data_IF_792898455478
#
_entry.id   IF_792898455478
#
_cell.length_a   1.000
_cell.length_b   1.000
_cell.length_c   1.000
_cell.angle_alpha   90.00
_cell.angle_beta   90.00
_cell.angle_gamma   90.00
#
_symmetry.space_group_name_H-M   'P 1'
#
loop_
_entity.id
_entity.type
_entity.pdbx_description
1 polymer ?
#
# COMPACT_ATOMS: atom_id res chain seq x y z
N UNK A 1 -8.94 0.29 -27.69
CA UNK A 1 -8.06 0.62 -26.90
C UNK A 1 -6.26 0.63 -27.00
N UNK A 2 -5.77 1.71 -26.48
CA UNK A 2 -4.02 1.76 -26.56
C UNK A 2 -2.93 0.84 -25.95
N UNK A 3 -3.58 -0.05 -25.09
CA UNK A 3 -3.17 -1.26 -24.40
C UNK A 3 -2.75 -2.53 -25.41
N UNK A 4 -4.20 -2.82 -25.99
CA UNK A 4 -4.32 -3.41 -27.81
C UNK A 4 -4.01 -3.38 -28.41
N UNK A 5 -3.48 -1.60 -28.55
CA UNK A 5 -2.77 -1.76 -30.10
C UNK A 5 -1.18 -1.59 -29.81
N UNK A 6 -0.86 -1.33 -28.60
CA UNK A 6 0.47 -1.13 -27.94
C UNK A 6 1.23 -2.90 -27.98
N UNK A 7 0.10 -3.73 -27.47
CA UNK A 7 0.10 -5.47 -27.45
C UNK A 7 -0.12 -5.61 -29.02
N UNK A 8 -0.49 -5.52 -29.82
CA UNK A 8 -0.06 -5.66 -31.53
C UNK A 8 0.83 -5.65 -32.15
N UNK A 9 1.42 -4.21 -31.58
CA UNK A 9 2.87 -4.07 -31.95
C UNK A 9 3.86 -4.33 -31.81
N UNK A 10 3.77 -5.11 -30.20
CA UNK A 10 5.04 -5.27 -29.62
C UNK A 10 6.15 -6.21 -30.11
N UNK A 11 5.61 -6.61 -31.42
CA UNK A 11 7.10 -7.61 -31.80
C UNK A 11 7.93 -6.65 -32.69
N UNK A 12 6.87 -5.77 -34.03
CA UNK A 12 7.54 -5.03 -34.68
C UNK A 12 8.46 -3.41 -34.04
N UNK A 13 7.85 -3.18 -32.80
CA UNK A 13 8.78 -2.29 -31.49
C UNK A 13 9.92 -2.60 -31.57
N UNK A 14 9.63 -4.27 -30.74
CA UNK A 14 11.54 -4.34 -30.32
C UNK A 14 12.35 -4.69 -31.25
N UNK A 15 11.79 -4.64 -32.82
CA UNK A 15 12.87 -4.81 -34.00
C UNK A 15 13.43 -3.36 -34.06
N UNK A 16 13.03 -2.58 -34.38
CA UNK A 16 12.80 -1.33 -35.00
C UNK A 16 13.06 -0.36 -33.95
N UNK A 17 13.23 -0.13 -32.87
CA UNK A 17 13.05 0.87 -31.58
C UNK A 17 14.49 0.81 -31.19
N UNK A 18 15.20 2.22 -31.43
CA UNK A 18 16.52 2.26 -31.29
C UNK A 18 16.90 2.11 -29.90
N UNK A 19 18.01 1.92 -29.58
CA UNK A 19 18.09 2.23 -28.12
C UNK A 19 18.03 3.22 -27.52
N UNK A 20 18.59 4.65 -28.43
CA UNK A 20 19.03 6.19 -28.04
C UNK A 20 17.19 6.36 -27.94
N UNK A 21 16.20 5.76 -28.83
CA UNK A 21 14.84 6.09 -28.66
C UNK A 21 14.08 5.65 -27.75
N UNK A 22 14.48 4.41 -27.18
CA UNK A 22 14.20 3.78 -25.76
C UNK A 22 15.24 4.95 -24.88
N UNK A 23 15.61 4.92 -24.69
CA UNK A 23 16.15 6.33 -23.32
C UNK A 23 15.43 8.00 -23.14
N UNK A 24 15.02 7.99 -25.04
CA UNK A 24 14.22 9.36 -24.91
C UNK A 24 12.61 8.70 -24.53
N UNK A 25 12.21 8.20 -25.01
CA UNK A 25 10.78 7.82 -24.50
C UNK A 25 10.79 7.17 -22.67
N UNK A 26 11.55 7.05 -22.12
CA UNK A 26 11.84 6.69 -20.57
C UNK A 26 11.77 7.98 -20.00
N UNK A 27 12.31 9.13 -20.66
CA UNK A 27 12.83 10.60 -19.99
C UNK A 27 11.40 11.25 -20.35
N UNK A 28 10.69 11.08 -21.77
CA UNK A 28 9.48 11.68 -21.77
C UNK A 28 8.09 11.03 -20.97
N UNK A 29 8.17 9.75 -20.52
CA UNK A 29 7.67 9.01 -19.52
C UNK A 29 7.52 9.12 -18.29
N UNK A 30 8.86 9.73 -17.84
CA UNK A 30 9.55 10.10 -16.40
C UNK A 30 8.62 11.55 -16.42
N UNK A 31 9.17 12.78 -17.20
CA UNK A 31 8.26 14.02 -17.27
C UNK A 31 6.95 13.73 -17.56
N UNK A 32 5.65 12.97 -17.60
CA UNK A 32 4.76 13.16 -17.67
C UNK A 32 4.41 12.21 -16.56
N UNK A 33 5.33 11.83 -15.51
CA UNK A 33 4.69 11.02 -14.49
C UNK A 33 4.36 9.41 -14.37
N UNK A 34 4.41 8.99 -15.81
CA UNK A 34 4.01 7.92 -15.87
C UNK A 34 4.81 6.57 -15.24
N UNK A 35 6.19 7.15 -15.58
CA UNK A 35 7.05 6.03 -14.71
C UNK A 35 8.12 6.80 -13.59
N UNK A 36 8.58 6.15 -12.73
CA UNK A 36 9.43 6.73 -11.45
C UNK A 36 10.91 6.18 -11.89
N UNK A 37 11.68 7.35 -11.44
CA UNK A 37 13.23 6.61 -11.94
C UNK A 37 13.77 5.15 -11.79
N UNK A 38 12.99 4.79 -10.11
CA UNK A 38 13.64 3.39 -10.18
C UNK A 38 12.62 2.46 -11.18
N UNK A 39 11.92 2.83 -11.97
CA UNK A 39 10.82 1.76 -12.93
C UNK A 39 11.85 2.21 -14.33
N UNK A 40 12.32 3.27 -14.54
CA UNK A 40 13.29 3.57 -15.76
C UNK A 40 14.59 2.80 -15.52
N UNK A 41 15.13 3.16 -14.53
CA UNK A 41 16.51 1.95 -13.90
C UNK A 41 16.25 0.64 -14.01
N UNK A 42 14.98 0.37 -13.73
CA UNK A 42 14.98 -1.23 -14.32
C UNK A 42 14.90 -1.37 -15.34
N UNK A 43 14.39 -0.56 -16.05
CA UNK A 43 14.31 -0.58 -17.84
C UNK A 43 15.74 -0.72 -18.52
N UNK A 44 16.93 -0.09 -17.64
CA UNK A 44 17.98 0.21 -18.12
C UNK A 44 19.18 -0.81 -17.53
N UNK A 45 19.02 -1.39 -16.60
CA UNK A 45 19.67 -1.77 -15.88
C UNK A 45 19.70 -3.01 -15.81
N UNK A 46 18.60 -3.70 -15.80
CA UNK A 46 18.18 -5.15 -15.76
C UNK A 46 18.72 -5.67 -17.36
N UNK A 47 18.53 -5.08 -18.63
CA UNK A 47 18.64 -5.41 -19.74
C UNK A 47 19.63 -5.24 -20.91
N UNK A 48 20.50 -6.07 -20.85
CA UNK A 48 21.76 -5.72 -21.71
C UNK A 48 21.32 -5.82 -23.00
N UNK A 49 20.15 -6.15 -23.70
CA UNK A 49 19.90 -6.56 -24.97
C UNK A 49 19.13 -5.09 -25.33
N UNK A 50 19.00 -4.67 -26.36
CA UNK A 50 18.25 -3.25 -27.20
C UNK A 50 16.62 -4.18 -27.42
N UNK A 51 16.23 -5.16 -27.63
CA UNK A 51 14.93 -6.14 -27.32
C UNK A 51 14.65 -6.36 -26.36
N UNK A 52 14.99 -6.17 -25.32
CA UNK A 52 14.96 -7.01 -23.75
C UNK A 52 14.68 -5.48 -23.10
N UNK A 53 15.33 -4.56 -23.33
CA UNK A 53 14.93 -3.16 -23.02
C UNK A 53 13.49 -2.62 -23.88
N UNK A 54 13.13 -3.19 -24.90
CA UNK A 54 12.10 -2.33 -25.59
C UNK A 54 10.76 -3.52 -25.37
N UNK A 55 11.07 -4.52 -24.63
CA UNK A 55 9.93 -5.64 -24.37
C UNK A 55 10.14 -4.79 -22.75
N UNK A 56 10.80 -4.89 -21.78
CA UNK A 56 10.51 -4.03 -20.44
C UNK A 56 9.57 -2.88 -20.73
N UNK A 57 10.50 -1.93 -21.51
CA UNK A 57 9.06 -0.56 -21.84
C UNK A 57 8.05 -1.03 -21.91
N UNK A 58 7.81 -1.23 -23.14
CA UNK A 58 6.34 -1.44 -23.30
C UNK A 58 5.59 -2.59 -22.43
N UNK A 59 5.79 -3.36 -22.08
CA UNK A 59 5.19 -4.17 -21.27
C UNK A 59 4.56 -3.58 -19.68
N UNK A 60 5.89 -2.92 -19.67
CA UNK A 60 5.96 -2.12 -18.01
C UNK A 60 4.24 -0.67 -18.36
N UNK A 61 4.74 0.25 -19.50
CA UNK A 61 3.88 0.92 -19.89
C UNK A 61 2.44 0.22 -20.42
N UNK A 62 2.00 -0.79 -20.63
CA UNK A 62 0.74 -1.37 -20.53
C UNK A 62 0.14 -2.23 -19.31
N UNK A 63 0.77 -2.43 -18.47
CA UNK A 63 0.41 -2.70 -17.30
C UNK A 63 0.26 -1.64 -16.15
N UNK A 64 0.59 -0.74 -17.16
CA UNK A 64 -0.08 0.74 -16.04
C UNK A 64 -1.52 1.20 -16.91
N UNK A 65 -1.63 1.03 -18.00
CA UNK A 65 -3.08 0.78 -18.33
C UNK A 65 -2.78 2.02 -19.73
N UNK A 66 -4.28 2.07 -20.20
CA UNK A 66 -5.15 2.66 -21.91
C UNK A 66 -4.45 3.99 -21.96
N UNK A 67 -4.25 4.73 -20.35
CA UNK A 67 -3.45 5.89 -20.31
C UNK A 67 -2.28 6.38 -21.17
N UNK A 68 -1.34 5.63 -20.19
CA UNK A 68 0.12 5.60 -20.11
C UNK A 68 0.43 4.79 -21.46
N UNK A 69 -0.25 4.14 -22.62
CA UNK A 69 -0.15 3.31 -23.30
C UNK A 69 -0.59 4.63 -24.85
N UNK A 70 -1.97 5.16 -24.38
CA UNK A 70 -2.00 6.06 -25.41
C UNK A 70 -0.69 7.47 -25.25
N UNK A 71 -0.46 7.84 -23.69
CA UNK A 71 0.62 9.05 -23.88
C UNK A 71 2.02 8.44 -24.73
N UNK A 72 2.75 6.94 -24.29
CA UNK A 72 3.51 6.26 -25.41
C UNK A 72 3.71 6.41 -26.44
N UNK A 73 2.41 6.38 -27.54
CA UNK A 73 1.99 6.27 -28.57
C UNK A 73 2.14 7.62 -29.23
N UNK A 74 1.34 8.64 -28.09
CA UNK A 74 1.87 9.97 -28.31
C UNK A 74 3.18 10.65 -28.40
N UNK A 75 4.02 10.14 -27.47
CA UNK A 75 5.49 10.46 -27.38
C UNK A 75 6.11 9.78 -28.47
N UNK A 76 6.06 8.72 -29.03
CA UNK A 76 6.77 8.31 -30.00
C UNK A 76 6.26 8.41 -31.34
N UNK A 77 5.03 9.49 -31.85
CA UNK A 77 4.71 9.95 -32.69
C UNK A 77 6.06 11.37 -32.92
N UNK A 78 5.41 11.77 -31.61
CA UNK A 78 6.41 13.26 -31.22
C UNK A 78 8.19 12.88 -32.10
N UNK A 79 8.64 11.61 -31.47
CA UNK A 79 10.18 11.52 -31.84
C UNK A 79 10.09 11.07 -32.75
N UNK A 80 9.52 10.14 -33.22
CA UNK A 80 10.12 8.98 -34.38
C UNK A 80 8.63 8.60 -35.36
N UNK A 81 8.14 9.88 -35.66
CA UNK A 81 6.68 10.22 -36.80
C UNK A 81 6.99 8.99 -37.92
N UNK A 82 8.49 7.97 -38.24
CA UNK A 82 8.70 7.26 -39.26
C UNK A 82 8.02 6.13 -38.54
N UNK A 83 8.92 5.71 -37.25
CA UNK A 83 8.27 4.71 -36.63
C UNK A 83 7.17 4.36 -36.09
N UNK A 84 6.59 5.26 -35.93
CA UNK A 84 5.04 5.28 -35.56
C UNK A 84 4.27 5.29 -36.79
N UNK A 85 4.31 5.35 -37.98
CA UNK A 85 3.44 4.93 -39.17
C UNK A 85 3.73 3.84 -39.62
N UNK A 86 5.32 3.35 -39.49
CA UNK A 86 5.79 1.84 -39.81
C UNK A 86 4.88 1.02 -39.00
N UNK A 87 4.74 1.17 -37.58
CA UNK A 87 3.96 0.58 -36.70
C UNK A 87 2.32 0.32 -37.10
N UNK A 88 2.03 1.75 -37.94
CA UNK A 88 0.42 1.46 -37.99
C UNK A 88 -0.51 1.67 -36.70
N UNK A 89 0.22 2.84 -35.55
CA UNK A 89 -0.80 3.04 -35.08
C UNK A 89 -1.16 4.47 -35.13
N UNK A 90 -2.79 4.30 -35.21
CA UNK A 90 -3.33 5.89 -35.46
C UNK A 90 -4.07 6.28 -34.28
N UNK A 91 -3.82 7.36 -33.72
CA UNK A 91 -4.14 8.57 -32.93
C UNK A 91 -5.43 8.98 -33.17
N UNK A 92 -6.46 8.29 -33.23
CA UNK A 92 -7.97 8.45 -33.32
C UNK A 92 -7.88 9.53 -32.36
N UNK A 93 -8.60 10.65 -31.93
CA UNK A 93 -8.98 11.15 -30.99
C UNK A 93 -10.67 10.69 -30.97
N UNK A 94 -11.08 9.70 -30.15
CA UNK A 94 -12.36 9.43 -30.03
C UNK A 94 -12.96 10.49 -29.53
N UNK A 95 -14.28 11.18 -30.59
CA UNK A 95 -14.97 12.08 -30.33
C UNK A 95 -15.92 11.81 -29.12
N UNK A 96 -15.96 12.14 -27.90
CA UNK A 96 -17.35 11.92 -27.04
C UNK A 96 -16.64 11.59 -25.81
N UNK A 97 -15.16 11.91 -25.45
CA UNK A 97 -14.69 12.41 -24.18
C UNK A 97 -14.93 13.77 -24.06
N UNK A 98 -16.02 14.01 -23.32
CA UNK A 98 -16.01 14.82 -21.73
C UNK A 98 -14.91 15.24 -21.26
N UNK A 99 -13.71 16.18 -21.25
CA UNK A 99 -12.75 16.65 -21.11
C UNK A 99 -13.19 16.23 -19.57
N UNK A 100 -12.96 15.03 -18.67
CA UNK A 100 -12.56 14.86 -17.58
C UNK A 100 -11.62 16.38 -16.87
N UNK A 101 -12.13 17.08 -15.75
CA UNK A 101 -11.32 17.92 -15.62
C UNK A 101 -10.02 18.00 -15.56
N UNK A 102 -9.38 18.79 -16.13
CA UNK A 102 -7.64 18.81 -15.96
C UNK A 102 -7.44 18.73 -14.60
N UNK A 103 -7.43 17.94 -13.60
CA UNK A 103 -7.07 18.24 -12.25
C UNK A 103 -5.03 17.98 -12.79
N UNK A 104 -4.64 19.28 -12.81
CA UNK A 104 -3.37 19.76 -12.31
C UNK A 104 -3.96 19.59 -10.90
N UNK A 105 -4.47 18.48 -10.06
CA UNK A 105 -3.89 18.63 -8.10
C UNK A 105 -2.89 18.66 -8.40
N UNK A 106 -2.50 20.07 -8.25
CA UNK A 106 -1.55 20.91 -7.13
C UNK A 106 -1.75 20.07 -5.76
N UNK A 107 -0.91 19.17 -5.49
CA UNK A 107 -0.75 18.75 -4.36
C UNK A 107 -1.35 19.59 -2.90
N UNK A 108 -3.14 19.12 -2.72
CA UNK A 108 -3.72 20.07 -1.99
C UNK A 108 -3.47 19.53 -0.81
N UNK A 109 -2.82 20.11 0.03
CA UNK A 109 -2.29 20.06 1.31
C UNK A 109 -3.91 20.23 2.15
N UNK A 110 -4.81 20.33 1.76
CA UNK A 110 -6.38 20.60 2.22
C UNK A 110 -7.03 19.26 2.20
N UNK A 111 -7.94 18.55 3.67
CA UNK A 111 -8.72 17.58 3.14
C UNK A 111 -9.78 17.85 2.24
N UNK A 112 -10.22 17.35 1.29
CA UNK A 112 -11.34 17.49 0.09
C UNK A 112 -12.50 16.52 1.58
N UNK A 113 -13.54 17.21 2.24
CA UNK A 113 -14.40 16.13 3.16
C UNK A 113 -15.53 15.73 1.46
N UNK A 114 -15.48 15.05 2.22
CA UNK A 114 -16.81 13.86 0.67
C UNK A 114 -18.24 14.86 1.45
N UNK A 115 -19.35 14.89 0.37
CA UNK A 115 -20.12 15.13 0.26
C UNK A 115 -21.34 14.65 1.32
N UNK A 116 -22.47 15.40 1.99
CA UNK A 116 -23.27 14.77 2.85
C UNK A 116 -24.33 13.61 2.22
N UNK A 117 -24.70 14.34 1.28
CA UNK A 117 -25.47 13.29 0.23
C UNK A 117 -24.56 11.67 -0.25
N UNK A 118 -23.39 11.66 -0.10
CA UNK A 118 -22.56 10.62 -0.52
C UNK A 118 -22.40 9.82 0.84
N UNK A 119 -22.21 10.24 1.83
CA UNK A 119 -22.06 9.97 3.44
C UNK A 119 -23.57 9.14 3.73
N UNK A 120 -24.12 9.74 3.31
CA UNK A 120 -25.85 9.55 3.56
C UNK A 120 -26.00 8.64 3.07
N UNK A 121 -25.64 8.29 2.05
CA UNK A 121 -26.04 7.19 0.56
C UNK A 121 -25.08 5.54 1.53
N UNK A 122 -23.34 6.16 1.59
CA UNK A 122 -23.20 4.90 2.38
C UNK A 122 -23.24 4.20 3.78
N UNK A 123 -23.53 5.22 4.25
CA UNK A 123 -24.34 5.09 6.08
C UNK A 123 -25.42 3.81 5.81
N UNK A 124 -26.21 3.71 4.84
CA UNK A 124 -27.19 3.20 4.80
C UNK A 124 -26.82 1.89 4.05
N UNK A 125 -25.71 1.79 3.52
CA UNK A 125 -25.01 0.25 2.60
C UNK A 125 -24.79 -0.73 4.05
N UNK A 126 -25.21 -1.83 3.49
CA UNK A 126 -24.89 -3.07 4.47
C UNK A 126 -23.45 -3.75 3.96
N UNK A 127 -22.57 -3.01 3.24
CA UNK A 127 -21.49 -3.74 2.44
C UNK A 127 -20.40 -2.40 2.86
N UNK A 128 -20.71 -1.25 3.98
CA UNK A 128 -19.76 -0.76 4.64
C UNK A 128 -19.66 -0.85 5.86
N UNK A 129 -18.60 -0.81 6.72
CA UNK A 129 -18.45 -0.65 8.44
C UNK A 129 -19.37 0.39 8.83
N UNK A 130 -19.89 0.24 9.58
CA UNK A 130 -21.04 1.25 10.28
C UNK A 130 -20.42 2.06 10.86
N UNK A 131 -20.78 3.52 10.64
CA UNK A 131 -20.30 4.48 11.60
C UNK A 131 -21.28 5.37 12.43
N UNK A 132 -21.49 5.80 13.43
CA UNK A 132 -21.97 6.60 14.07
C UNK A 132 -21.35 7.79 14.85
N UNK A 133 -21.69 8.63 14.97
CA UNK A 133 -21.45 10.04 15.29
C UNK A 133 -20.76 9.73 16.54
N UNK A 134 -21.06 8.81 17.94
CA UNK A 134 -19.85 8.33 18.92
C UNK A 134 -18.87 7.62 18.22
N UNK A 135 -19.53 7.17 17.52
CA UNK A 135 -17.70 6.16 16.77
C UNK A 135 -16.58 6.89 16.32
N UNK A 136 -17.17 7.90 15.88
CA UNK A 136 -16.23 9.23 14.96
C UNK A 136 -15.78 9.99 16.00
N UNK A 137 -15.94 10.68 17.36
CA UNK A 137 -15.62 11.21 18.80
C UNK A 137 -14.64 10.42 18.81
N UNK A 138 -14.59 8.66 19.42
CA UNK A 138 -13.64 8.08 19.56
C UNK A 138 -12.81 7.22 18.97
N UNK A 139 -12.72 8.28 17.58
CA UNK A 139 -11.60 7.78 16.77
C UNK A 139 -10.02 7.92 17.25
N UNK A 140 -9.52 6.84 17.13
CA UNK A 140 -8.26 6.99 17.75
C UNK A 140 -6.56 6.22 17.07
N UNK A 141 -5.59 6.95 16.93
CA UNK A 141 -4.51 6.38 16.14
C UNK A 141 -3.57 6.72 16.74
N UNK A 142 -2.56 5.54 16.08
CA UNK A 142 -0.86 5.43 16.60
C UNK A 142 -0.43 5.81 15.54
N UNK A 143 0.91 6.44 16.27
CA UNK A 143 1.81 7.42 15.29
C UNK A 143 3.23 7.27 15.92
N UNK A 144 3.78 5.86 15.40
CA UNK A 144 5.18 5.68 15.84
C UNK A 144 6.37 6.43 14.48
N UNK A 145 7.00 7.03 15.06
CA UNK A 145 8.21 7.71 14.07
C UNK A 145 9.64 7.21 14.93
N UNK A 146 10.25 6.55 14.56
CA UNK A 146 11.39 6.17 14.75
C UNK A 146 12.63 6.75 14.14
N UNK A 147 13.31 8.06 14.92
CA UNK A 147 14.57 8.96 13.81
C UNK A 147 15.75 9.18 14.29
N UNK A 148 15.94 9.07 15.80
CA UNK A 148 17.33 9.40 16.33
C UNK A 148 17.67 8.10 16.99
N UNK A 149 18.32 7.39 16.17
CA UNK A 149 18.95 6.07 16.13
C UNK A 149 20.74 6.39 17.43
N UNK A 150 20.60 5.80 18.42
CA UNK A 150 21.44 5.36 18.80
C UNK A 150 22.83 5.42 18.07
N UNK A 151 23.26 4.82 16.50
CA UNK A 151 23.75 5.03 15.56
C UNK A 151 23.49 6.47 14.76
N UNK A 152 24.16 7.12 15.06
CA UNK A 152 23.88 8.89 14.26
C UNK A 152 23.65 8.70 12.67
N UNK A 153 24.10 7.50 11.91
CA UNK A 153 24.34 7.46 10.85
C UNK A 153 23.00 7.00 10.21
N UNK A 154 21.92 6.10 10.93
CA UNK A 154 20.79 5.99 10.71
C UNK A 154 19.55 6.82 11.19
N UNK A 155 20.33 7.99 11.41
CA UNK A 155 19.26 8.83 11.35
C UNK A 155 18.53 9.35 10.41
N UNK A 156 17.08 9.73 10.60
CA UNK A 156 16.21 9.74 9.45
C UNK A 156 16.12 10.98 9.10
N UNK A 157 16.78 12.02 8.95
CA UNK A 157 16.41 12.94 8.49
C UNK A 157 14.87 13.18 7.50
N UNK A 158 14.67 14.20 7.63
CA UNK A 158 12.70 14.60 7.22
C UNK A 158 11.49 13.74 7.61
N UNK A 159 12.13 12.99 8.67
CA UNK A 159 11.48 11.98 9.12
C UNK A 159 9.78 12.60 9.98
N UNK A 160 10.53 14.10 10.60
CA UNK A 160 9.86 15.10 11.12
C UNK A 160 8.54 15.79 10.25
N UNK A 161 8.59 16.00 8.65
CA UNK A 161 8.14 15.87 7.99
C UNK A 161 6.42 15.24 7.95
N UNK A 162 7.33 13.97 7.66
CA UNK A 162 6.25 13.06 7.07
C UNK A 162 5.20 13.05 8.76
N UNK A 163 5.73 13.01 9.70
CA UNK A 163 5.11 12.71 11.06
C UNK A 163 4.09 13.65 11.22
N UNK A 164 4.77 15.16 11.20
CA UNK A 164 3.70 16.32 10.90
C UNK A 164 2.68 16.01 9.69
N UNK A 165 2.82 15.61 8.65
CA UNK A 165 2.02 15.67 7.63
C UNK A 165 0.62 14.24 7.69
N UNK A 166 1.42 13.49 8.30
CA UNK A 166 0.81 12.17 8.69
C UNK A 166 -0.52 12.38 10.18
N UNK A 167 0.43 13.25 11.45
CA UNK A 167 -0.26 13.85 11.92
C UNK A 167 -1.61 14.26 11.47
N UNK A 168 -1.27 15.42 10.78
CA UNK A 168 -2.13 16.69 10.22
C UNK A 168 -3.12 15.83 8.91
N UNK A 169 -3.08 14.89 8.90
CA UNK A 169 -3.44 14.17 7.92
C UNK A 169 -5.06 12.98 8.88
N UNK A 170 -4.47 12.48 9.67
CA UNK A 170 -5.20 11.31 10.59
C UNK A 170 -6.31 12.42 11.43
N UNK A 171 -5.65 13.49 11.70
CA UNK A 171 -6.80 14.15 12.36
C UNK A 171 -7.62 14.99 12.09
N UNK A 172 -7.38 15.46 10.66
CA UNK A 172 -8.18 15.99 9.81
C UNK A 172 -9.02 14.76 9.50
N UNK A 173 -9.30 13.65 9.38
CA UNK A 173 -10.35 12.73 8.99
C UNK A 173 -10.80 12.19 10.97
N UNK A 174 -10.49 12.74 11.92
CA UNK A 174 -11.05 12.81 12.72
C UNK A 174 -10.45 11.78 14.09
N UNK A 175 -9.23 11.84 14.10
CA UNK A 175 -8.98 10.52 14.79
C UNK A 175 -8.14 11.46 15.69
N UNK A 176 -7.67 10.80 17.08
CA UNK A 176 -6.85 11.27 18.22
C UNK A 176 -5.70 10.64 18.08
N UNK A 177 -4.29 11.76 17.94
CA UNK A 177 -3.41 10.58 17.54
C UNK A 177 -2.71 10.67 18.51
N UNK A 178 -2.12 9.32 18.74
CA UNK A 178 -1.12 9.14 20.27
C UNK A 178 -0.04 8.95 19.45
N UNK A 179 1.01 10.02 19.80
CA UNK A 179 2.07 10.28 18.95
C UNK A 179 3.50 9.24 20.16
N UNK A 180 4.44 8.75 19.57
CA UNK A 180 5.57 8.37 19.92
C UNK A 180 6.67 8.13 19.29
N UNK A 181 7.69 8.85 19.60
CA UNK A 181 8.85 8.85 18.84
C UNK A 181 10.34 8.32 19.64
N UNK A 182 10.65 7.60 18.65
CA UNK A 182 12.06 6.73 19.27
C UNK A 182 11.95 5.54 20.26
N UNK A 183 11.18 4.77 19.69
CA UNK A 183 11.25 3.45 20.98
C UNK A 183 11.39 2.34 20.74
N UNK A 184 11.12 1.95 21.67
CA UNK A 184 11.38 -0.03 21.93
C UNK A 184 9.97 -0.73 21.74
N UNK A 185 10.58 -1.52 21.19
CA UNK A 185 9.12 -2.63 20.60
C UNK A 185 7.69 -3.02 21.82
N UNK A 186 7.18 -1.84 22.61
CA UNK A 186 6.29 -2.61 23.75
C UNK A 186 5.28 -1.41 23.75
N UNK A 187 4.99 -0.12 22.80
CA UNK A 187 4.08 0.56 22.57
C UNK A 187 2.44 0.08 22.48
N UNK A 188 2.58 -1.08 21.42
CA UNK A 188 1.34 -1.98 20.66
C UNK A 188 0.51 -1.78 21.87
N UNK A 189 0.79 -2.84 22.86
CA UNK A 189 -0.03 -3.36 24.03
C UNK A 189 -0.28 -2.58 24.78
N UNK A 190 0.42 -0.88 25.13
CA UNK A 190 -0.37 0.08 25.28
C UNK A 190 -1.56 0.81 24.59
N UNK A 191 -1.30 0.86 23.41
CA UNK A 191 -2.46 1.15 22.01
C UNK A 191 -3.27 0.58 22.54
N UNK A 192 -3.24 -1.10 22.19
CA UNK A 192 -4.20 -1.96 22.26
C UNK A 192 -5.72 -1.70 23.69
N UNK A 193 -4.74 -1.08 24.75
CA UNK A 193 -5.77 -0.90 26.01
C UNK A 193 -6.39 0.38 25.97
N UNK A 194 -6.39 1.22 24.88
CA UNK A 194 -6.61 2.53 25.06
C UNK A 194 -8.25 2.22 25.37
N UNK A 195 -8.78 3.77 26.23
CA UNK A 195 -9.95 3.82 26.34
C UNK A 195 -11.05 3.72 25.51
N UNK A 196 -10.84 4.68 24.52
CA UNK A 196 -11.80 4.85 23.49
C UNK A 196 -11.91 3.52 22.22
N UNK A 197 -11.12 2.37 22.33
CA UNK A 197 -11.49 1.36 21.74
C UNK A 197 -12.38 0.84 21.46
N UNK A 198 -13.34 0.74 22.59
CA UNK A 198 -14.38 0.30 22.99
C UNK A 198 -15.36 0.95 21.92
N UNK A 199 -15.71 2.09 21.69
CA UNK A 199 -16.50 2.94 21.05
C UNK A 199 -16.44 3.38 19.41
N UNK A 200 -14.55 3.54 19.11
CA UNK A 200 -14.02 3.68 18.16
C UNK A 200 -14.92 2.62 17.19
N UNK A 201 -14.95 3.04 15.67
CA UNK A 201 -15.74 2.61 14.60
C UNK A 201 -14.28 1.75 13.75
N UNK A 202 -13.15 2.35 14.08
CA UNK A 202 -11.81 2.08 12.71
C UNK A 202 -10.76 2.67 13.89
N UNK A 203 -9.70 1.85 12.98
CA UNK A 203 -8.00 2.68 13.84
C UNK A 203 -7.31 2.61 12.89
N UNK A 204 -6.40 3.52 13.01
CA UNK A 204 -4.74 3.64 12.19
C UNK A 204 -3.61 3.03 13.29
N UNK A 205 -2.99 2.25 12.31
CA UNK A 205 -1.52 2.48 12.97
C UNK A 205 -0.38 2.66 11.78
N UNK A 206 0.30 4.03 12.34
CA UNK A 206 1.12 4.28 11.04
C UNK A 206 2.32 3.88 12.30
N UNK A 207 3.74 3.36 11.43
CA UNK A 207 5.09 3.09 11.54
C UNK A 207 5.88 3.77 10.69
N UNK A 208 6.98 4.15 11.19
CA UNK A 208 7.97 5.02 9.98
C UNK A 208 9.37 4.77 10.91
N UNK A 209 10.15 3.69 10.39
CA UNK A 209 11.52 3.67 11.30
C UNK A 209 12.63 2.79 10.22
N UNK A 210 13.72 2.23 10.07
CA UNK A 210 14.24 1.24 9.40
C UNK A 210 13.62 -0.28 10.40
N UNK A 211 14.21 -0.70 8.76
CA UNK A 211 13.92 -2.28 9.48
C UNK A 211 14.16 -3.23 8.26
N UNK A 212 13.54 -4.58 8.57
CA UNK A 212 13.59 -5.51 7.15
C UNK A 212 12.53 -5.97 7.08
N UNK A 213 12.44 -7.01 6.35
CA UNK A 213 10.74 -7.81 5.93
C UNK A 213 10.13 -7.71 6.99
N UNK A 214 10.60 -8.82 7.97
CA UNK A 214 9.62 -9.02 9.29
C UNK A 214 9.86 -8.74 10.29
N UNK A 215 10.18 -7.42 10.24
CA UNK A 215 10.58 -6.31 11.68
C UNK A 215 11.16 -4.71 11.59
N UNK A 216 10.28 -3.82 12.37
CA UNK A 216 10.88 -3.19 12.30
C UNK A 216 12.27 -2.65 13.52
N UNK A 217 12.96 -1.95 13.01
CA UNK A 217 14.02 -1.62 14.30
C UNK A 217 13.58 -0.55 15.30
N UNK A 218 13.67 -0.84 16.78
CA UNK A 218 14.14 0.21 17.48
C UNK A 218 15.06 1.25 17.36
N UNK A 219 15.13 2.13 18.48
CA UNK A 219 16.34 3.03 17.89
C UNK A 219 17.73 2.29 18.62
N UNK A 220 17.43 1.49 19.61
CA UNK A 220 18.85 0.76 20.26
C UNK A 220 19.20 -0.40 19.23
N UNK A 221 18.56 -0.30 17.54
CA UNK A 221 18.82 -1.76 17.07
C UNK A 221 20.65 -1.45 16.36
N UNK A 222 21.77 -2.56 16.50
CA UNK A 222 22.76 -2.49 16.08
C UNK A 222 22.91 -3.83 16.03
N UNK A 223 23.89 -4.51 15.51
CA UNK A 223 24.61 -6.14 15.22
C UNK A 223 24.37 -6.76 16.63
N UNK A 224 24.89 -5.66 18.00
CA UNK A 224 24.94 -6.45 19.32
C UNK A 224 23.94 -6.69 19.68
N UNK A 225 22.72 -5.32 19.55
CA UNK A 225 21.41 -5.64 20.01
C UNK A 225 20.36 -5.53 18.90
N UNK A 226 19.43 -6.13 18.75
CA UNK A 226 18.56 -6.74 18.45
C UNK A 226 17.15 -6.09 18.70
N UNK A 227 17.41 -4.59 18.82
CA UNK A 227 16.33 -4.15 19.04
C UNK A 227 15.24 -3.92 17.84
N UNK A 228 14.59 -4.92 17.98
CA UNK A 228 13.53 -4.78 16.48
C UNK A 228 12.16 -5.71 17.30
N UNK A 229 11.61 -4.83 16.24
CA UNK A 229 9.70 -4.88 16.35
C UNK A 229 8.85 -6.12 15.30
N UNK A 230 8.97 -7.20 15.45
CA UNK A 230 8.04 -7.86 14.34
C UNK A 230 6.83 -7.76 14.09
N UNK A 231 6.78 -7.54 12.92
CA UNK A 231 5.54 -7.09 12.53
C UNK A 231 4.00 -7.89 12.45
N UNK A 232 4.39 -9.10 12.24
CA UNK A 232 3.43 -10.05 13.15
C UNK A 232 2.82 -9.82 14.37
N UNK A 233 3.49 -8.58 15.31
CA UNK A 233 2.61 -8.30 16.81
C UNK A 233 2.00 -7.57 16.71
N UNK A 234 1.69 -6.96 15.57
CA UNK A 234 0.94 -5.69 15.21
C UNK A 234 -0.86 -6.26 15.25
N UNK A 235 -0.74 -7.67 14.34
CA UNK A 235 -1.70 -8.43 14.48
C UNK A 235 -2.13 -9.45 15.31
N UNK A 236 -1.31 -9.89 15.90
CA UNK A 236 -1.48 -10.45 17.21
C UNK A 236 -2.18 -9.55 18.34
N UNK A 237 -1.65 -8.57 18.55
CA UNK A 237 -1.85 -7.39 19.45
C UNK A 237 -3.39 -6.92 19.18
N UNK A 238 -3.54 -6.54 17.94
CA UNK A 238 -5.11 -5.89 17.54
C UNK A 238 -5.83 -6.72 16.82
N UNK A 239 -5.17 -7.90 16.81
CA UNK A 239 -6.60 -9.36 16.47
C UNK A 239 -7.63 -8.83 17.85
N UNK A 240 -8.24 -10.30 17.18
CA UNK A 240 -9.66 -10.62 18.29
C UNK A 240 -9.67 -11.54 19.26
N UNK A 241 -8.23 -12.04 19.60
CA UNK A 241 -8.23 -12.29 20.78
C UNK A 241 -7.38 -11.83 21.75
N UNK A 242 -6.53 -10.52 21.07
CA UNK A 242 -5.92 -9.87 22.64
C UNK A 242 -6.27 -8.31 22.49
N UNK A 243 -7.16 -8.56 21.50
CA UNK A 243 -7.77 -6.66 21.47
C UNK A 243 -9.22 -6.97 21.00
N UNK A 244 -10.46 -7.40 21.57
CA UNK A 244 -12.03 -7.98 21.48
C UNK A 244 -12.38 -6.64 21.32
N UNK A 245 -11.89 -5.52 21.86
CA UNK A 245 -12.53 -4.13 21.72
C UNK A 245 -12.70 -3.54 19.97
N UNK A 246 -11.83 -3.85 19.11
CA UNK A 246 -11.56 -3.76 17.65
C UNK A 246 -12.22 -4.96 16.50
N UNK A 247 -13.38 -6.40 17.61
CA UNK A 247 -13.30 -7.08 16.76
C UNK A 247 -14.36 -6.39 15.57
N UNK A 248 -14.55 -6.77 14.05
CA UNK A 248 -15.73 -6.53 12.82
C UNK A 248 -14.64 -5.16 12.48
N UNK A 249 -14.00 -4.44 13.13
CA UNK A 249 -13.43 -3.06 13.17
C UNK A 249 -12.79 -2.54 12.02
N UNK A 250 -12.65 -2.01 11.30
CA UNK A 250 -11.58 -1.81 10.40
C UNK A 250 -9.92 -1.11 10.95
N UNK A 251 -8.41 -1.99 10.72
CA UNK A 251 -7.23 -1.82 11.40
C UNK A 251 -6.41 -1.87 9.85
N UNK A 252 -6.77 -0.24 9.79
CA UNK A 252 -5.22 0.58 8.66
C UNK A 252 -4.16 0.43 9.17
N UNK A 253 -3.23 0.05 8.91
CA UNK A 253 -1.59 -0.47 9.15
C UNK A 253 -0.76 0.12 8.15
N UNK A 254 -0.04 1.07 8.21
CA UNK A 254 0.47 1.70 7.64
C UNK A 254 2.04 1.30 7.96
N UNK A 255 2.86 0.85 7.32
CA UNK A 255 4.54 0.73 7.35
C UNK A 255 5.46 1.33 6.59
N UNK A 256 6.14 2.49 6.41
CA UNK A 256 7.45 3.02 6.16
C UNK A 256 8.92 2.36 7.03
N UNK A 257 9.08 1.59 6.59
CA UNK A 257 10.41 0.77 6.46
C UNK A 257 11.40 0.17 5.27
N UNK A 258 12.73 0.46 5.51
CA UNK A 258 13.29 -0.56 4.64
C UNK A 258 13.18 -1.96 4.61
N UNK A 259 12.72 -2.70 3.98
CA UNK A 259 12.43 -4.36 4.07
C UNK A 259 13.53 -5.21 3.28
N UNK A 260 14.77 -4.50 2.85
CA UNK A 260 15.93 -5.61 2.75
C UNK A 260 16.08 -5.62 1.27
N UNK A 261 17.26 -5.98 0.55
CA UNK A 261 18.11 -5.69 -0.52
C UNK A 261 17.50 -6.63 -1.69
N UNK A 262 16.08 -7.53 -1.70
CA UNK A 262 16.00 -8.09 -2.70
C UNK A 262 14.60 -7.07 -3.27
N UNK A 263 14.61 -6.86 -4.67
CA UNK A 263 14.01 -5.93 -5.13
C UNK A 263 12.51 -6.01 -4.81
N UNK A 264 12.17 -4.82 -4.92
CA UNK A 264 10.27 -4.74 -4.57
C UNK A 264 9.69 -5.41 -4.86
N UNK A 265 9.21 -5.77 -4.48
CA UNK A 265 8.12 -7.20 -4.96
C UNK A 265 6.74 -7.21 -3.78
N UNK A 266 5.75 -7.15 -4.13
CA UNK A 266 4.27 -7.10 -3.37
C UNK A 266 4.26 -8.88 -2.40
N UNK A 267 3.80 -8.62 -1.40
CA UNK A 267 3.13 -9.83 -0.73
C UNK A 267 1.57 -9.84 -0.65
N UNK A 268 1.22 -10.19 -1.39
CA UNK A 268 -0.53 -10.29 -1.69
C UNK A 268 -1.19 -11.75 -1.23
N UNK A 269 -1.10 -11.35 0.34
CA UNK A 269 -2.21 -12.24 0.77
C UNK A 269 -2.90 -12.54 0.67
N UNK A 270 -3.76 -13.29 -0.20
CA UNK A 270 -4.59 -13.88 -0.21
C UNK A 270 -5.15 -15.01 0.20
N UNK A 271 -5.70 -15.28 1.28
CA UNK A 271 -6.15 -16.13 2.51
C UNK A 271 -6.32 -17.32 2.02
N UNK A 272 -5.70 -18.44 1.25
CA UNK A 272 -5.67 -19.46 0.84
C UNK A 272 -4.40 -20.63 1.16
N UNK A 273 -4.31 -20.80 2.21
CA UNK A 273 -3.30 -21.97 2.36
C UNK A 273 -3.92 -23.17 2.90
N UNK A 274 -4.20 -24.12 1.40
CA UNK A 274 -4.54 -25.55 1.22
C UNK A 274 -3.54 -25.82 2.23
N UNK A 275 -3.47 -26.43 3.37
CA UNK A 275 -2.72 -27.69 3.51
C UNK A 275 -3.82 -28.69 4.60
N UNK A 276 -4.77 -29.20 3.63
CA UNK A 276 -5.67 -30.30 3.99
C UNK A 276 -4.54 -31.31 4.56
N UNK A 277 -4.36 -31.65 5.86
CA UNK A 277 -3.96 -32.60 6.54
C UNK A 277 -5.84 -33.17 7.50
N UNK A 278 -5.85 -34.19 6.57
CA UNK A 278 -7.30 -34.84 6.96
C UNK A 278 -6.68 -35.39 8.36
N UNK A 279 -6.74 -35.66 9.53
CA UNK A 279 -7.07 -36.57 10.35
C UNK A 279 -8.59 -37.04 10.76
N UNK A 280 -8.53 -37.86 10.20
CA UNK A 280 -10.01 -38.46 10.89
C UNK A 280 -9.97 -39.21 11.85
N UNK A 281 -10.43 -38.52 12.96
CA UNK A 281 -11.00 -38.61 14.35
C UNK A 281 -12.46 -39.01 14.81
N UNK A 282 -12.66 -40.23 14.30
CA UNK A 282 -14.20 -40.83 14.72
C UNK A 282 -14.33 -40.36 16.09
N UNK A 283 -16.18 -39.82 16.68
CA UNK A 283 -16.65 -40.09 17.68
C UNK A 283 -16.47 -40.80 18.93
N UNK A 284 -16.58 -40.55 19.61
CA UNK A 284 -16.74 -41.10 21.20
C UNK A 284 -17.77 -40.00 22.10
N UNK A 285 -18.83 -39.77 21.94
CA UNK A 285 -19.69 -38.88 22.95
C UNK A 285 -19.61 -40.05 24.01
N UNK A 286 -19.50 -39.22 25.65
CA UNK A 286 -19.89 -40.14 26.80
C UNK A 286 -21.33 -39.12 26.94
N UNK A 287 -22.29 -40.20 27.20
CA UNK A 287 -23.38 -40.43 27.78
C UNK A 287 -23.96 -39.35 29.07
N UNK A 288 -25.01 -38.74 29.25
CA UNK A 288 -25.90 -38.64 29.79
C UNK A 288 -24.98 -37.02 31.28
N UNK A 289 -25.93 -36.13 31.35
CA UNK A 289 -26.29 -35.27 32.76
C UNK A 289 -26.97 -34.06 31.95
N UNK A 290 -27.86 -34.02 32.21
CA UNK A 290 -28.84 -32.75 31.78
C UNK A 290 -28.65 -31.70 32.41
N UNK A 291 -29.30 -30.51 31.21
CA UNK A 291 -28.91 -28.86 31.73
C UNK A 291 -28.61 -28.24 30.79
N UNK A 292 -29.81 -27.16 30.26
CA UNK A 292 -29.86 -26.29 29.41
C UNK A 292 -29.28 -25.98 27.98
N UNK A 293 -29.81 -26.06 27.06
CA UNK A 293 -29.14 -25.82 26.02
C UNK A 293 -28.44 -24.33 26.11
N UNK A 294 -27.60 -23.46 25.83
CA UNK A 294 -27.53 -22.72 25.50
C UNK A 294 -26.56 -22.89 24.07
N UNK A 295 -27.00 -22.26 22.86
CA UNK A 295 -26.96 -21.82 21.85
C UNK A 295 -25.40 -21.23 21.84
N UNK A 296 -24.56 -22.48 21.91
CA UNK A 296 -22.94 -21.76 21.81
C UNK A 296 -22.77 -21.99 20.32
N UNK A 297 -23.52 -21.17 19.93
CA UNK A 297 -22.96 -20.36 18.73
C UNK A 297 -20.99 -20.29 18.69
N UNK A 298 -20.38 -21.25 18.64
CA UNK A 298 -18.68 -21.40 18.16
C UNK A 298 -18.60 -20.64 16.95
N UNK A 299 -18.56 -19.32 17.41
CA UNK A 299 -17.89 -18.51 15.66
C UNK A 299 -16.59 -18.84 15.66
N UNK A 300 -16.53 -19.87 14.86
CA UNK A 300 -14.73 -19.42 14.37
C UNK A 300 -14.66 -18.06 14.07
N UNK A 301 -14.10 -17.32 14.68
CA UNK A 301 -13.79 -16.35 14.15
C UNK A 301 -12.00 -16.40 13.53
N UNK A 302 -11.77 -15.99 12.37
CA UNK A 302 -10.65 -15.95 11.96
C UNK A 302 -9.67 -15.14 12.76
N UNK A 303 -8.24 -16.02 13.05
CA UNK A 303 -7.47 -14.95 13.64
C UNK A 303 -7.00 -13.36 12.99
N UNK A 304 -7.00 -13.43 12.00
CA UNK A 304 -6.92 -12.11 11.63
C UNK A 304 -8.00 -11.47 10.34
N UNK A 305 -8.78 -11.27 10.88
CA UNK A 305 -9.97 -9.87 10.28
C UNK A 305 -10.01 -8.77 10.25
N UNK A 306 -10.72 -8.01 9.26
CA UNK A 306 -10.74 -6.85 8.88
C UNK A 306 -9.13 -5.74 8.75
N UNK A 307 -8.45 -6.42 8.91
CA UNK A 307 -7.02 -5.71 8.46
C UNK A 307 -6.61 -5.03 6.92
N UNK A 308 -6.05 -3.86 6.74
CA UNK A 308 -5.48 -3.55 5.60
C UNK A 308 -3.94 -3.32 5.96
N UNK A 309 -3.00 -3.65 5.09
CA UNK A 309 -1.91 -2.92 5.64
C UNK A 309 -1.23 -2.82 4.25
N UNK A 310 -0.24 -0.99 4.11
CA UNK A 310 0.40 -0.34 3.08
C UNK A 310 2.12 -0.51 3.74
N UNK A 311 2.51 -1.41 2.93
CA UNK A 311 3.77 -1.37 3.06
C UNK A 311 4.57 -0.96 2.42
N UNK A 312 5.94 0.29 2.81
CA UNK A 312 6.65 0.80 1.75
C UNK A 312 8.04 0.78 2.47
N UNK A 313 8.54 0.30 1.31
CA UNK A 313 10.44 -0.68 1.55
C UNK A 313 10.97 0.42 0.43
N UNK A 314 10.85 1.58 0.08
CA UNK A 314 11.53 2.44 -0.86
C UNK A 314 13.05 2.92 -0.17
N UNK A 315 13.93 2.81 -0.12
CA UNK A 315 15.20 3.52 0.33
C UNK A 315 14.77 4.91 0.00
N UNK A 316 15.36 5.78 1.02
CA UNK A 316 14.90 7.00 0.71
C UNK A 316 16.39 7.46 0.22
N UNK A 317 16.21 8.41 -0.60
CA UNK A 317 17.10 8.83 -1.93
C UNK A 317 16.86 10.70 -1.34
N UNK A 318 18.12 10.89 -0.47
CA UNK A 318 18.42 11.85 0.01
C UNK A 318 18.54 12.91 -1.49
N UNK A 319 17.86 13.54 -1.62
CA UNK A 319 18.18 14.96 -2.19
C UNK A 319 19.02 15.71 -1.46
N UNK A 320 20.09 15.78 -2.07
CA UNK A 320 20.72 16.81 -1.42
C UNK A 320 20.66 18.39 -2.07
#
# INVERSE_FOLDING_TARGET
MADKELARVRGRFVEKVSKALIKQLLDDLLEDRLLNDGETDSVLEDNTGKADMARCLIDMVRRKGDRASRKMIQHLENRDPTLHSELGLTCKPTPGEIPAPQNQHAWSNSLVTTTDSFWNEKRKSKDVYAVSDESLRSRVALLITNRNFANERLTRKGAEKDEENMEKLLRSLGYEVVKHNDLTAQVLHTFAEHPKLRDTDSVFVVIMSHGKRECVFGVNHSEENKDEFPVDNIYRHLGPQECPALMNKPKIIIIQACRGETGGSVLVSDSASAKVVSDDVSQQLPANGGGKIVDDAIRYVHKEKDFISLLSSTPAHATC
#
